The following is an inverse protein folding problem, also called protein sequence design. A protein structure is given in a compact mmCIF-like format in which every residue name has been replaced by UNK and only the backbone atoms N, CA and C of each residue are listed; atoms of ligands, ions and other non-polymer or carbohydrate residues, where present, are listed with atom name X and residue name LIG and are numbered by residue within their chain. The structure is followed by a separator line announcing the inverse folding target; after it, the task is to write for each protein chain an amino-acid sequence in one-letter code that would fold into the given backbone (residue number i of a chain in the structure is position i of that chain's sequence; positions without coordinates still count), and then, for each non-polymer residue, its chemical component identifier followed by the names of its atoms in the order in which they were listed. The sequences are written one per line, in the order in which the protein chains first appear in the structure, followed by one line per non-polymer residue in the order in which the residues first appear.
data_IF_615054048226
#
_entry.id   IF_615054048226
#
_cell.length_a   1.000
_cell.length_b   1.000
_cell.length_c   1.000
_cell.angle_alpha   90.00
_cell.angle_beta   90.00
_cell.angle_gamma   90.00
#
_symmetry.space_group_name_H-M   'P 1'
#
loop_
_entity.id
_entity.type
_entity.pdbx_description
1 polymer ?
#
# COMPACT_ATOMS: atom_id res chain seq x y z
N UNK A 1 34.62 2.64 -3.58
CA UNK A 1 33.63 2.13 -3.05
C UNK A 1 32.18 3.22 -3.53
N UNK A 2 30.83 2.38 -3.91
CA UNK A 2 29.79 2.71 -4.79
C UNK A 2 29.77 4.38 -5.11
N UNK A 3 30.06 5.45 -4.51
CA UNK A 3 29.95 6.67 -4.75
C UNK A 3 30.99 6.97 -5.86
N UNK A 4 32.43 6.50 -5.73
CA UNK A 4 33.54 6.61 -6.89
C UNK A 4 33.41 6.05 -8.15
N UNK A 5 31.88 4.95 -8.44
CA UNK A 5 31.66 4.28 -9.90
C UNK A 5 31.25 5.78 -10.54
N UNK A 6 30.74 7.06 -10.10
CA UNK A 6 30.24 7.86 -10.66
C UNK A 6 28.94 8.04 -11.62
N UNK A 7 28.31 7.46 -11.49
CA UNK A 7 26.92 7.18 -12.18
C UNK A 7 26.00 7.90 -12.45
N UNK A 8 26.32 9.15 -12.18
CA UNK A 8 25.31 10.37 -12.29
C UNK A 8 24.31 10.09 -11.55
N UNK A 9 23.49 9.41 -10.28
CA UNK A 9 22.38 9.25 -9.91
C UNK A 9 22.70 8.54 -8.79
N UNK A 10 21.64 9.06 -7.76
CA UNK A 10 21.89 9.07 -6.03
C UNK A 10 22.15 7.89 -5.38
N UNK A 11 22.70 7.66 -4.92
CA UNK A 11 23.15 6.22 -3.73
C UNK A 11 21.86 6.37 -2.63
N UNK A 12 21.64 5.14 -2.58
CA UNK A 12 20.45 4.54 -1.80
C UNK A 12 21.28 3.43 -0.50
N UNK A 13 20.82 3.43 0.81
CA UNK A 13 21.40 2.17 1.66
C UNK A 13 20.04 2.15 2.76
N UNK A 14 19.32 0.87 2.48
CA UNK A 14 17.90 0.37 3.12
C UNK A 14 18.64 -0.05 4.47
N UNK A 15 17.76 1.02 5.74
CA UNK A 15 18.23 0.56 6.99
C UNK A 15 19.45 0.97 7.91
N UNK A 16 20.16 1.63 6.99
CA UNK A 16 21.49 2.16 6.99
C UNK A 16 20.97 3.74 7.82
N UNK A 17 20.92 3.95 9.16
CA UNK A 17 20.97 5.14 10.12
C UNK A 17 22.04 6.14 9.87
N UNK A 18 23.03 5.44 9.81
CA UNK A 18 24.54 6.60 9.58
C UNK A 18 25.06 6.61 8.06
N UNK A 19 24.45 6.70 7.03
CA UNK A 19 24.49 6.57 5.89
C UNK A 19 25.59 7.54 5.38
N UNK A 20 27.06 7.55 5.00
CA UNK A 20 27.47 8.60 4.41
C UNK A 20 27.33 9.36 3.48
N UNK A 21 27.54 10.69 3.73
CA UNK A 21 26.94 11.86 2.65
C UNK A 21 27.84 11.14 1.20
N UNK A 22 27.76 11.06 -0.10
CA UNK A 22 26.24 11.73 -0.20
C UNK A 22 25.22 10.64 -0.72
N UNK A 23 25.01 9.44 0.28
CA UNK A 23 24.56 8.32 0.52
C UNK A 23 22.93 8.45 1.37
N UNK A 24 21.77 8.42 0.69
CA UNK A 24 20.51 8.63 1.23
C UNK A 24 19.83 7.17 2.26
N UNK A 25 19.91 7.35 3.48
CA UNK A 25 19.50 6.06 3.97
C UNK A 25 17.92 6.47 3.41
N UNK A 26 17.74 4.78 4.21
CA UNK A 26 15.79 5.02 3.35
C UNK A 26 15.49 3.68 4.29
N UNK A 27 13.97 3.56 4.45
CA UNK A 27 13.40 3.05 5.76
C UNK A 27 13.29 1.40 4.72
N UNK A 28 12.88 0.22 5.46
CA UNK A 28 12.04 -0.82 4.82
C UNK A 28 10.91 -1.45 6.30
N UNK A 29 9.95 -1.58 5.81
CA UNK A 29 8.77 -1.73 7.37
C UNK A 29 7.31 -1.81 6.34
N UNK A 30 6.43 -2.25 6.93
CA UNK A 30 5.12 -1.74 6.37
C UNK A 30 4.12 -0.64 7.12
N UNK A 31 5.31 0.17 8.36
CA UNK A 31 4.93 1.67 8.55
C UNK A 31 6.34 2.38 9.08
N UNK A 32 6.78 2.49 8.03
CA UNK A 32 7.73 3.43 7.46
C UNK A 32 7.72 4.82 7.50
N UNK A 33 6.38 5.03 7.17
CA UNK A 33 5.70 6.59 7.57
C UNK A 33 5.94 6.70 9.08
N UNK A 34 5.55 5.91 10.15
CA UNK A 34 5.60 6.21 11.32
C UNK A 34 6.53 5.89 12.01
N UNK A 35 7.27 4.56 11.92
CA UNK A 35 8.51 4.48 11.95
C UNK A 35 10.04 5.34 11.82
N UNK A 36 9.58 5.59 10.84
CA UNK A 36 11.08 6.16 10.37
C UNK A 36 10.85 7.50 10.75
N UNK A 37 12.06 7.89 11.73
CA UNK A 37 12.57 9.28 12.04
C UNK A 37 13.11 10.59 11.22
N UNK A 38 13.10 9.96 9.68
CA UNK A 38 13.30 10.68 8.53
C UNK A 38 14.85 10.18 8.27
N UNK A 39 15.40 11.19 7.28
CA UNK A 39 16.66 11.18 6.40
C UNK A 39 17.59 11.52 7.78
N UNK A 40 19.10 10.94 7.30
CA UNK A 40 20.07 11.13 8.83
C UNK A 40 20.58 12.65 8.25
N UNK A 41 19.74 13.84 7.46
CA UNK A 41 20.41 14.74 7.46
C UNK A 41 19.18 15.81 6.60
N UNK A 42 18.89 16.89 6.99
CA UNK A 42 17.82 17.79 6.67
C UNK A 42 17.89 17.75 4.92
N UNK A 43 18.74 17.72 4.40
CA UNK A 43 19.14 18.14 2.64
C UNK A 43 18.38 16.59 1.84
N UNK A 44 18.41 15.34 2.73
CA UNK A 44 18.46 14.27 2.18
C UNK A 44 16.77 13.96 1.81
N UNK A 45 16.21 13.29 0.76
CA UNK A 45 14.48 13.09 1.19
C UNK A 45 14.33 11.89 2.07
N UNK A 46 13.15 11.56 2.33
CA UNK A 46 12.67 10.68 3.24
C UNK A 46 12.26 9.58 1.70
N UNK A 47 13.17 8.19 1.95
CA UNK A 47 12.31 7.39 0.87
C UNK A 47 12.17 5.85 1.71
N UNK A 48 10.90 5.59 1.42
CA UNK A 48 10.56 3.79 1.94
C UNK A 48 10.80 3.09 0.40
N UNK A 49 12.02 2.17 0.56
CA UNK A 49 12.62 1.22 -0.32
C UNK A 49 11.94 -0.56 -0.51
N UNK A 50 11.23 -0.36 0.64
CA UNK A 50 10.28 -1.66 0.86
C UNK A 50 8.74 -1.36 1.52
N UNK A 51 7.89 -0.86 1.16
CA UNK A 51 6.96 -0.52 1.34
C UNK A 51 6.55 -2.34 1.57
N UNK A 52 6.36 -3.16 2.65
CA UNK A 52 5.75 -3.98 3.02
C UNK A 52 4.45 -4.38 2.62
N UNK A 53 3.82 -5.17 1.93
CA UNK A 53 2.45 -5.68 1.92
C UNK A 53 1.47 -6.42 3.20
N UNK A 54 2.23 -6.84 3.88
CA UNK A 54 1.67 -7.99 4.64
C UNK A 54 2.90 -8.02 6.14
N UNK A 55 2.28 -7.94 7.55
CA UNK A 55 2.33 -8.70 8.89
C UNK A 55 1.25 -8.57 9.74
N UNK A 56 1.86 -9.16 10.80
CA UNK A 56 1.05 -9.13 12.27
C UNK A 56 0.75 -7.32 12.91
N UNK A 57 -0.66 -7.74 12.83
CA UNK A 57 -1.15 -5.83 13.41
C UNK A 57 -0.68 -5.41 14.73
N UNK A 58 -0.69 -4.09 14.81
CA UNK A 58 -0.02 -2.74 16.06
C UNK A 58 -0.74 -1.46 15.38
N UNK A 59 -1.30 -0.69 16.65
CA UNK A 59 -2.04 0.23 16.22
C UNK A 59 -1.20 1.72 16.42
N UNK A 60 -1.29 2.68 15.63
CA UNK A 60 -1.49 4.45 16.21
C UNK A 60 -0.07 4.83 15.58
N UNK A 61 -0.67 6.39 14.90
CA UNK A 61 -0.10 7.23 14.35
C UNK A 61 0.82 7.46 13.32
N UNK A 62 0.64 8.47 12.41
CA UNK A 62 0.78 9.35 10.94
C UNK A 62 1.79 10.01 10.54
N UNK A 63 1.70 9.90 9.48
CA UNK A 63 3.41 10.74 8.74
C UNK A 63 3.14 11.23 7.16
N UNK A 64 4.52 12.29 6.75
CA UNK A 64 4.10 12.53 5.47
C UNK A 64 5.46 11.75 4.40
N UNK A 65 5.36 11.08 3.34
CA UNK A 65 5.81 10.30 2.48
C UNK A 65 5.94 10.47 1.37
N UNK A 66 7.71 11.11 0.66
CA UNK A 66 7.58 11.61 -0.59
C UNK A 66 7.84 10.86 -1.98
N UNK A 67 8.02 9.42 -1.61
CA UNK A 67 8.36 7.94 -2.19
C UNK A 67 8.06 7.14 -2.04
N UNK A 68 7.40 5.87 -2.12
CA UNK A 68 7.03 4.22 -1.57
C UNK A 68 6.82 3.96 -3.29
N UNK A 69 7.94 2.29 -2.67
CA UNK A 69 7.87 1.44 -3.57
C UNK A 69 6.87 0.21 -2.61
N UNK A 70 6.14 -0.49 -3.15
CA UNK A 70 5.71 -1.52 -3.21
C UNK A 70 6.51 -2.84 -2.99
N UNK A 71 6.68 -3.24 -1.84
CA UNK A 71 7.18 -4.60 -2.24
C UNK A 71 7.10 -5.71 -1.67
N UNK A 72 6.02 -6.61 -2.87
CA UNK A 72 6.20 -6.81 -4.07
C UNK A 72 5.21 -5.69 -4.53
N UNK A 73 5.00 -4.80 -6.20
CA UNK A 73 4.53 -4.43 -7.22
C UNK A 73 3.94 -5.93 -8.08
N UNK A 74 4.78 -6.43 -8.35
CA UNK A 74 4.58 -7.73 -9.13
C UNK A 74 5.69 -9.00 -8.10
N UNK A 75 5.10 -10.18 -7.70
CA UNK A 75 6.36 -10.74 -7.19
C UNK A 75 6.89 -12.09 -7.87
N UNK A 76 5.50 -12.36 -8.83
CA UNK A 76 5.78 -13.62 -9.80
C UNK A 76 6.64 -14.67 -9.24
N UNK A 77 7.41 -15.92 -9.88
CA UNK A 77 7.46 -17.05 -9.68
C UNK A 77 8.98 -17.54 -9.22
N UNK A 78 9.48 -18.22 -8.62
CA UNK A 78 10.75 -18.34 -8.30
C UNK A 78 11.09 -19.52 -9.10
N UNK A 79 11.58 -19.28 -10.50
CA UNK A 79 11.86 -20.59 -11.35
C UNK A 79 13.79 -20.98 -10.65
N UNK A 80 13.78 -22.36 -11.49
CA UNK A 80 14.54 -23.49 -11.24
C UNK A 80 14.86 -23.87 -10.18
N UNK A 81 15.91 -24.32 -10.00
CA UNK A 81 16.25 -24.75 -8.06
C UNK A 81 17.51 -23.83 -7.74
N UNK A 82 18.16 -22.72 -8.07
CA UNK A 82 18.50 -21.15 -7.78
C UNK A 82 17.87 -19.80 -7.55
N UNK A 83 16.68 -19.97 -8.08
CA UNK A 83 16.08 -18.60 -7.85
C UNK A 83 15.56 -18.44 -6.02
N UNK A 84 15.47 -19.42 -5.29
CA UNK A 84 14.92 -19.06 -3.74
C UNK A 84 15.58 -20.13 -3.08
N UNK A 85 15.97 -19.56 -1.67
CA UNK A 85 16.75 -20.91 -1.15
C UNK A 85 15.08 -20.68 0.38
N UNK A 86 14.65 -21.97 0.75
CA UNK A 86 14.03 -22.37 1.85
C UNK A 86 12.40 -21.58 1.31
N UNK A 87 12.24 -21.18 0.40
CA UNK A 87 10.89 -20.47 -0.25
C UNK A 87 9.94 -20.88 -0.84
N UNK A 88 8.75 -21.23 -1.10
CA UNK A 88 8.07 -21.78 -1.92
C UNK A 88 8.49 -21.25 -3.54
N UNK A 89 7.87 -22.12 -4.76
CA UNK A 89 8.30 -21.39 -5.88
C UNK A 89 7.20 -20.07 -6.04
N UNK A 90 5.80 -20.02 -5.70
CA UNK A 90 5.15 -18.72 -5.57
C UNK A 90 5.61 -17.31 -5.08
N UNK A 91 6.10 -16.75 -5.53
CA UNK A 91 6.37 -15.55 -4.92
C UNK A 91 5.25 -14.17 -5.05
N UNK A 92 4.10 -14.80 -4.97
CA UNK A 92 2.64 -13.88 -5.61
C UNK A 92 3.21 -12.46 -4.20
N UNK A 93 3.57 -12.50 -3.15
CA UNK A 93 2.97 -11.79 -2.04
C UNK A 93 2.38 -10.83 -1.95
N UNK A 94 0.90 -11.29 -2.52
CA UNK A 94 -0.05 -10.27 -2.19
C UNK A 94 0.14 -9.40 -3.18
N UNK A 95 0.83 -8.99 -4.11
CA UNK A 95 1.17 -7.95 -4.67
C UNK A 95 -0.15 -7.50 -5.78
N UNK A 96 -0.19 -6.10 -5.81
CA UNK A 96 -0.95 -5.64 -7.08
C UNK A 96 -1.04 -6.56 -8.44
N UNK A 97 -0.20 -6.94 -8.88
CA UNK A 97 -0.17 -7.81 -9.68
C UNK A 97 -0.14 -8.97 -9.56
N UNK A 98 -0.80 -9.94 -9.89
CA UNK A 98 -0.94 -11.64 -9.34
C UNK A 98 0.40 -12.20 -9.86
N UNK A 99 0.60 -13.28 -9.40
CA UNK A 99 1.90 -14.17 -9.89
C UNK A 99 2.04 -14.19 -11.70
N UNK A 100 0.46 -14.19 -12.19
CA UNK A 100 0.73 -14.70 -13.72
C UNK A 100 0.43 -13.10 -14.33
N UNK A 101 0.68 -11.88 -13.93
CA UNK A 101 0.65 -10.61 -14.37
C UNK A 101 -0.52 -10.29 -14.38
N UNK A 102 -1.83 -10.47 -13.98
CA UNK A 102 -3.17 -9.99 -13.52
C UNK A 102 -3.19 -8.71 -12.91
N UNK A 103 -3.60 -7.59 -13.13
CA UNK A 103 -4.05 -6.87 -12.50
C UNK A 103 -5.09 -7.33 -11.87
N UNK A 104 -4.72 -6.90 -10.13
CA UNK A 104 -5.90 -6.84 -9.38
C UNK A 104 -6.61 -5.63 -8.95
N UNK A 105 -5.57 -4.92 -9.36
CA UNK A 105 -6.05 -2.97 -8.98
C UNK A 105 -5.69 -2.46 -10.18
N UNK A 106 -6.51 -1.33 -10.54
CA UNK A 106 -6.16 -0.49 -11.46
C UNK A 106 -6.51 1.10 -10.63
N UNK A 107 -5.55 2.00 -10.70
CA UNK A 107 -5.87 3.42 -9.97
C UNK A 107 -6.47 4.38 -11.02
N UNK A 108 -7.41 5.00 -10.99
CA UNK A 108 -7.70 6.40 -11.51
C UNK A 108 -6.48 7.10 -12.52
N UNK A 109 -6.47 6.78 -13.70
CA UNK A 109 -5.97 7.85 -14.47
C UNK A 109 -6.32 9.48 -14.07
N UNK A 110 -4.63 10.04 -13.92
CA UNK A 110 -5.08 11.86 -13.26
C UNK A 110 -4.62 12.69 -14.30
N UNK A 111 -5.58 13.56 -15.12
CA UNK A 111 -4.78 14.34 -15.90
C UNK A 111 -3.78 15.42 -15.05
N UNK A 112 -3.27 15.71 -15.66
CA UNK A 112 -1.84 16.78 -15.18
C UNK A 112 -2.29 18.13 -14.63
N UNK A 113 -1.88 18.27 -13.69
CA UNK A 113 -1.81 20.24 -13.15
C UNK A 113 -3.30 21.16 -12.12
N UNK A 114 -3.70 19.66 -11.30
CA UNK A 114 -4.51 19.70 -10.22
C UNK A 114 -4.42 20.02 -9.06
N UNK A 115 -5.20 20.47 -7.87
CA UNK A 115 -4.81 20.39 -6.71
C UNK A 115 -4.71 19.16 -6.42
N UNK A 116 -4.00 18.67 -5.53
CA UNK A 116 -4.53 17.72 -4.69
C UNK A 116 -4.11 17.52 -3.00
N UNK A 117 -5.49 16.91 -2.35
CA UNK A 117 -5.70 17.17 -1.09
C UNK A 117 -5.57 15.60 -0.07
N UNK A 118 -5.13 15.11 0.83
CA UNK A 118 -5.37 13.57 1.66
C UNK A 118 -6.10 14.70 3.08
N UNK A 119 -7.23 13.86 2.89
CA UNK A 119 -8.04 13.98 4.71
C UNK A 119 -7.79 12.30 5.03
N UNK A 120 -7.40 12.98 6.22
CA UNK A 120 -6.92 11.39 6.83
C UNK A 120 -7.87 11.26 8.48
N UNK A 121 -9.01 10.49 8.55
CA UNK A 121 -9.32 9.83 9.79
C UNK A 121 -8.51 8.61 10.53
N UNK A 122 -7.99 9.68 11.87
CA UNK A 122 -6.71 8.51 12.96
C UNK A 122 -7.72 7.91 13.66
N UNK A 123 -9.26 8.28 14.13
CA UNK A 123 -10.22 7.34 15.01
C UNK A 123 -10.49 6.03 14.43
N UNK A 124 -10.24 4.90 15.59
CA UNK A 124 -10.32 3.77 15.20
C UNK A 124 -11.47 3.35 15.19
N UNK A 125 -12.79 4.20 15.58
CA UNK A 125 -14.00 3.84 15.74
C UNK A 125 -14.78 4.57 15.53
N UNK A 126 -14.90 6.34 15.00
CA UNK A 126 -16.04 6.37 14.50
C UNK A 126 -15.55 6.93 13.27
N UNK A 127 -16.75 7.40 12.33
CA UNK A 127 -17.21 8.54 11.59
C UNK A 127 -16.39 10.00 11.93
N UNK A 128 -15.62 10.47 10.52
CA UNK A 128 -14.96 12.00 10.78
C UNK A 128 -16.12 12.70 10.48
N UNK A 129 -17.03 13.89 10.29
CA UNK A 129 -16.99 15.03 9.34
C UNK A 129 -16.18 15.87 9.39
N UNK A 130 -15.48 16.24 8.06
CA UNK A 130 -14.14 17.03 7.94
C UNK A 130 -14.55 18.10 6.94
N UNK A 131 -14.99 19.54 7.16
CA UNK A 131 -15.25 20.43 6.42
C UNK A 131 -14.04 21.54 5.67
N UNK A 132 -13.85 20.54 4.39
CA UNK A 132 -12.33 21.40 3.71
C UNK A 132 -13.06 22.24 2.57
N UNK A 133 -12.73 23.86 2.10
CA UNK A 133 -13.28 24.32 1.07
C UNK A 133 -14.36 24.22 0.43
N UNK A 134 -15.29 23.94 1.82
CA UNK A 134 -16.86 24.61 1.90
C UNK A 134 -17.14 23.15 1.00
N UNK A 135 -16.59 21.90 1.66
CA UNK A 135 -17.28 21.03 1.12
C UNK A 135 -17.18 20.07 2.61
N UNK A 136 -18.23 18.86 2.69
CA UNK A 136 -18.70 18.00 3.96
C UNK A 136 -17.56 16.70 3.28
N UNK A 137 -16.89 16.21 3.90
CA UNK A 137 -16.36 15.02 3.38
C UNK A 137 -16.34 14.44 4.63
N UNK A 138 -17.50 13.23 4.93
CA UNK A 138 -17.67 12.25 5.67
C UNK A 138 -16.42 11.26 5.59
N UNK A 139 -15.62 10.80 6.88
CA UNK A 139 -14.01 10.03 6.86
C UNK A 139 -14.32 8.56 7.53
N UNK A 140 -14.88 7.76 6.84
CA UNK A 140 -14.67 6.27 7.89
C UNK A 140 -13.64 6.03 8.83
N UNK A 141 -13.59 5.42 10.26
CA UNK A 141 -12.24 4.75 11.01
C UNK A 141 -11.20 4.54 10.16
N UNK A 142 -9.76 4.93 10.66
CA UNK A 142 -8.71 4.53 10.01
C UNK A 142 -8.74 4.61 8.37
N UNK A 143 -9.35 5.81 8.02
CA UNK A 143 -9.15 6.20 6.42
C UNK A 143 -8.48 7.35 5.85
N UNK A 144 -8.33 7.32 4.99
CA UNK A 144 -7.55 8.25 3.82
C UNK A 144 -8.48 8.76 2.76
N UNK A 145 -9.26 9.77 2.89
CA UNK A 145 -9.79 10.09 1.42
C UNK A 145 -8.68 11.23 0.40
N UNK A 146 -8.65 10.74 -0.72
CA UNK A 146 -7.84 11.67 -1.76
C UNK A 146 -8.59 12.27 -2.38
N UNK A 147 -8.71 13.47 -2.60
CA UNK A 147 -8.95 14.21 -3.42
C UNK A 147 -8.02 15.00 -4.70
N UNK A 148 -8.30 14.70 -5.57
CA UNK A 148 -7.67 14.90 -7.37
C UNK A 148 -7.31 16.15 -7.52
N UNK A 149 -8.71 16.72 -7.28
CA UNK A 149 -9.29 18.00 -7.58
C UNK A 149 -8.85 19.23 -6.41
N UNK A 150 -9.24 18.63 -5.23
CA UNK A 150 -9.58 19.39 -3.81
C UNK A 150 -10.67 20.02 -3.58
N UNK A 151 -11.90 19.12 -4.60
CA UNK A 151 -13.28 19.35 -4.60
C UNK A 151 -14.05 18.00 -4.52
N UNK A 152 -13.66 16.99 -4.73
CA UNK A 152 -14.39 15.59 -5.33
C UNK A 152 -13.44 14.60 -4.49
N UNK A 153 -13.57 13.71 -3.41
CA UNK A 153 -13.50 12.46 -3.18
C UNK A 153 -12.94 11.45 -4.45
N UNK A 154 -11.97 10.95 -4.62
CA UNK A 154 -11.94 10.15 -6.13
C UNK A 154 -11.25 8.95 -5.23
N UNK A 155 -11.17 8.88 -4.46
CA UNK A 155 -10.57 7.26 -3.67
C UNK A 155 -10.56 7.95 -2.11
N UNK A 156 -11.15 6.23 -1.66
CA UNK A 156 -11.32 6.56 -0.06
C UNK A 156 -10.77 4.97 0.82
N UNK A 157 -9.00 4.89 1.55
CA UNK A 157 -8.40 3.68 1.51
C UNK A 157 -9.61 2.48 2.30
N UNK A 158 -10.63 3.30 3.12
CA UNK A 158 -11.47 2.07 3.58
C UNK A 158 -13.18 1.84 2.82
N UNK A 159 -13.33 2.80 1.56
CA UNK A 159 -14.33 2.38 0.65
C UNK A 159 -13.67 1.62 -0.16
N UNK A 160 -14.07 0.04 -0.55
CA UNK A 160 -13.77 -0.95 -1.57
C UNK A 160 -14.54 -0.51 -2.44
N UNK A 161 -14.54 0.45 -3.78
CA UNK A 161 -15.01 0.76 -4.61
C UNK A 161 -15.31 -0.70 -5.92
N UNK A 162 -14.36 -1.18 -5.73
CA UNK A 162 -13.97 -3.00 -6.99
C UNK A 162 -14.03 -3.72 -5.82
N UNK A 163 -15.11 -5.08 -6.25
CA UNK A 163 -15.01 -6.17 -5.85
C UNK A 163 -13.82 -7.08 -6.80
N UNK A 164 -12.81 -7.56 -5.70
CA UNK A 164 -11.89 -8.06 -5.96
C UNK A 164 -12.04 -9.05 -7.34
N UNK A 165 -11.53 -9.72 -8.21
CA UNK A 165 -11.94 -11.03 -8.72
C UNK A 165 -11.68 -11.93 -7.69
N UNK A 166 -10.95 -12.39 -6.72
CA UNK A 166 -10.93 -13.45 -5.57
C UNK A 166 -11.61 -13.23 -4.54
N UNK A 167 -12.22 -12.02 -4.16
CA UNK A 167 -13.78 -11.99 -3.48
C UNK A 167 -14.84 -11.66 -3.90
N UNK A 168 -15.28 -11.91 -5.42
CA UNK A 168 -16.10 -12.04 -6.05
C UNK A 168 -16.90 -14.08 -6.12
N UNK A 169 -15.42 -14.48 -6.78
CA UNK A 169 -15.47 -15.77 -6.61
C UNK A 169 -15.86 -16.66 -4.57
N UNK A 170 -14.94 -15.74 -3.84
CA UNK A 170 -15.10 -16.23 -2.53
C UNK A 170 -16.73 -16.13 -2.30
N UNK A 171 -17.15 -14.75 -2.72
CA UNK A 171 -18.58 -14.32 -2.40
C UNK A 171 -20.04 -15.46 -2.76
N UNK A 172 -19.11 -15.64 -4.27
CA UNK A 172 -20.11 -16.70 -4.99
C UNK A 172 -19.77 -17.97 -4.98
N UNK A 173 -19.10 -18.54 -4.27
CA UNK A 173 -18.82 -19.83 -3.06
C UNK A 173 -19.45 -19.64 -1.97
N UNK A 174 -19.66 -18.52 -1.17
CA UNK A 174 -20.12 -18.68 -0.03
C UNK A 174 -21.62 -18.39 0.35
N UNK A 175 -22.10 -17.68 -1.19
CA UNK A 175 -23.83 -17.97 -1.56
C UNK A 175 -24.47 -19.42 -1.74
N UNK A 176 -23.43 -20.13 -2.52
CA UNK A 176 -23.56 -21.51 -3.32
C UNK A 176 -23.39 -22.56 -1.89
N UNK A 177 -22.88 -22.26 -1.17
CA UNK A 177 -22.61 -23.29 -0.06
C UNK A 177 -23.55 -23.03 1.15
N UNK A 178 -24.25 -21.71 1.24
CA UNK A 178 -25.33 -21.37 1.88
C UNK A 178 -26.95 -21.53 1.39
N UNK A 179 -26.53 -22.25 0.11
CA UNK A 179 -28.27 -22.67 -0.41
C UNK A 179 -28.06 -23.86 -0.61
N UNK A 180 -26.97 -24.72 -0.31
CA UNK A 180 -26.58 -26.01 -0.12
C UNK A 180 -26.88 -26.59 1.45
N UNK A 181 -26.50 -25.63 2.13
CA UNK A 181 -27.11 -26.06 3.32
C UNK A 181 -28.61 -25.60 4.00
N UNK A 182 -29.25 -24.98 3.40
CA UNK A 182 -30.63 -24.22 3.37
C UNK A 182 -31.33 -25.41 3.23
N UNK A 183 -30.98 -26.31 1.45
CA UNK A 183 -31.06 -27.54 1.02
C UNK A 183 -31.50 -28.75 2.34
N UNK A 184 -30.17 -28.82 2.43
CA UNK A 184 -30.46 -29.94 3.65
C UNK A 184 -31.23 -30.16 4.74
N UNK A 185 -31.16 -28.42 5.32
CA UNK A 185 -32.29 -28.49 6.48
C UNK A 185 -33.75 -28.83 6.13
N UNK A 186 -33.96 -28.44 4.72
CA UNK A 186 -35.66 -28.57 4.11
C UNK A 186 -35.75 -29.62 4.38
N UNK A 187 -35.04 -30.69 3.83
CA UNK A 187 -34.45 -32.38 3.44
C UNK A 187 -35.12 -33.62 4.84
N UNK A 188 -35.48 -32.81 5.72
CA UNK A 188 -35.32 -33.79 7.69
C UNK A 188 -36.81 -34.24 7.75
#
# INVERSE_FOLDING_TARGET
MAVGLNTGVPWVMCKQTDAPDPVINTCNGMRCGETFTGPNSPNKPALWTEDWTSFYEVYGKGPYISYINYYMYHGGTNFGRTGSGYVITSYYDQAPIDEYGEFLYRPPSTETGGCVSFLVNNDPTNNATVQFRNISVELPPKSISILGDCNNVIFNTATVSHISKLHAQAYQNYEKARRLSLLISSAG
#
